data_IF_402785048389
#
_entry.id   IF_402785048389
#
_cell.length_a   1.000
_cell.length_b   1.000
_cell.length_c   1.000
_cell.angle_alpha   90.00
_cell.angle_beta   90.00
_cell.angle_gamma   90.00
#
_symmetry.space_group_name_H-M   'P 1'
#
loop_
_entity.id
_entity.type
_entity.pdbx_description
1 polymer ?
#
# COMPACT_ATOMS: atom_id res chain seq x y z
N UNK A 1 4.96 -5.19 -25.28
CA UNK A 1 4.91 -3.66 -25.21
C UNK A 1 6.03 -3.34 -25.17
N UNK A 2 7.36 -2.62 -26.00
CA UNK A 2 8.31 -1.76 -26.13
C UNK A 2 8.53 -0.13 -25.93
N UNK A 3 9.15 0.59 -24.99
CA UNK A 3 9.19 1.98 -25.13
C UNK A 3 10.98 2.02 -25.67
N UNK A 4 10.87 2.78 -26.19
CA UNK A 4 11.89 3.35 -27.11
C UNK A 4 13.41 2.36 -26.77
N UNK A 5 12.84 1.86 -27.80
CA UNK A 5 12.93 0.13 -28.18
C UNK A 5 13.61 -0.70 -27.43
N UNK A 6 13.21 -0.83 -25.97
CA UNK A 6 13.22 -1.53 -25.07
C UNK A 6 11.89 -2.39 -24.94
N UNK A 7 12.17 -3.34 -24.07
CA UNK A 7 11.07 -3.96 -23.21
C UNK A 7 10.72 -3.56 -21.46
N UNK A 8 9.28 -3.21 -21.53
CA UNK A 8 9.42 -2.55 -20.01
C UNK A 8 9.78 -4.13 -18.99
N UNK A 9 10.44 -5.07 -19.36
CA UNK A 9 11.23 -5.85 -18.35
C UNK A 9 12.33 -5.51 -18.26
N UNK A 10 12.94 -5.16 -19.67
CA UNK A 10 14.42 -4.63 -19.98
C UNK A 10 14.32 -2.96 -18.94
N UNK A 11 13.41 -2.16 -19.60
CA UNK A 11 14.10 -0.73 -18.22
C UNK A 11 13.77 -1.14 -16.87
N UNK A 12 12.12 -2.27 -16.01
CA UNK A 12 12.48 -2.85 -15.24
C UNK A 12 14.12 -3.25 -14.40
N UNK A 13 14.72 -4.08 -15.25
CA UNK A 13 16.03 -4.59 -14.80
C UNK A 13 16.91 -3.63 -14.83
N UNK A 14 16.93 -2.10 -15.89
CA UNK A 14 18.26 -1.51 -15.69
C UNK A 14 17.45 -0.37 -14.25
N UNK A 15 16.46 0.01 -13.89
CA UNK A 15 16.04 0.66 -12.37
C UNK A 15 16.16 -0.39 -11.52
N UNK A 16 16.12 -1.82 -11.45
CA UNK A 16 16.83 -2.59 -10.25
C UNK A 16 18.20 -2.32 -10.23
N UNK A 17 19.31 -2.45 -11.25
CA UNK A 17 20.68 -2.41 -11.18
C UNK A 17 21.21 -0.76 -10.68
N UNK A 18 20.22 0.53 -11.15
CA UNK A 18 20.39 1.18 -10.31
C UNK A 18 20.21 1.56 -9.11
N UNK A 19 19.28 0.67 -8.35
CA UNK A 19 19.16 0.67 -6.77
C UNK A 19 20.34 -0.01 -6.32
N UNK A 20 20.29 -1.56 -6.65
CA UNK A 20 21.77 -2.18 -6.05
C UNK A 20 23.00 -1.46 -6.10
N UNK A 21 23.39 -0.41 -6.60
CA UNK A 21 24.53 1.16 -6.67
C UNK A 21 24.40 1.88 -5.59
N UNK A 22 23.35 2.24 -5.01
CA UNK A 22 22.97 2.80 -3.60
C UNK A 22 23.38 2.03 -2.42
N UNK A 23 24.48 2.57 -1.46
CA UNK A 23 24.79 1.89 -0.14
C UNK A 23 23.59 1.90 0.42
N UNK A 24 22.52 1.40 0.96
CA UNK A 24 21.81 1.02 2.11
C UNK A 24 22.07 0.21 3.46
N UNK A 25 21.83 0.91 4.07
CA UNK A 25 21.63 0.18 5.82
C UNK A 25 21.35 -1.46 5.57
N UNK A 26 21.79 -2.56 6.05
CA UNK A 26 21.13 -3.75 5.95
C UNK A 26 19.57 -3.71 6.53
N UNK A 27 18.54 -4.45 6.56
CA UNK A 27 17.24 -4.53 7.22
C UNK A 27 17.42 -4.57 8.41
N UNK A 28 16.78 -3.54 9.13
CA UNK A 28 16.56 -3.70 10.61
C UNK A 28 15.29 -3.71 11.05
N UNK A 29 14.62 -4.24 12.28
CA UNK A 29 13.74 -3.86 13.21
C UNK A 29 12.52 -2.55 13.10
N UNK A 30 13.36 -1.40 12.41
CA UNK A 30 12.86 -0.25 11.87
C UNK A 30 12.75 -0.29 10.95
N UNK A 31 13.35 -0.61 9.85
CA UNK A 31 13.80 -0.38 8.48
C UNK A 31 13.68 -1.64 7.55
N UNK A 32 12.58 -2.50 7.74
CA UNK A 32 12.31 -3.91 7.02
C UNK A 32 10.90 -3.56 6.09
N UNK A 33 10.39 -2.34 6.02
CA UNK A 33 9.03 -2.28 5.47
C UNK A 33 9.56 -2.30 4.10
N UNK A 34 8.05 -1.79 3.04
CA UNK A 34 8.22 -2.10 1.80
C UNK A 34 9.04 -0.91 0.92
N UNK A 35 9.70 0.20 2.00
CA UNK A 35 10.65 1.34 1.38
C UNK A 35 11.87 1.29 1.59
N UNK A 36 12.28 -0.20 2.14
CA UNK A 36 13.78 -0.76 2.04
C UNK A 36 13.61 -1.55 0.67
N UNK A 37 15.19 -0.83 -0.26
CA UNK A 37 15.15 -1.04 -1.32
C UNK A 37 15.66 -2.66 -1.36
N UNK A 38 16.26 -2.53 -0.49
CA UNK A 38 17.28 -4.47 -0.50
C UNK A 38 16.34 -5.23 -0.38
N UNK A 39 15.76 -5.11 0.28
CA UNK A 39 14.50 -5.95 0.74
C UNK A 39 13.29 -6.10 -0.64
N UNK A 40 13.01 -4.77 -1.59
CA UNK A 40 12.38 -4.79 -2.61
C UNK A 40 13.40 -5.61 -3.65
N UNK A 41 13.77 -4.79 -3.68
CA UNK A 41 14.74 -5.39 -4.84
C UNK A 41 15.28 -6.60 -4.62
N UNK A 42 15.05 -7.42 -3.76
CA UNK A 42 15.87 -9.28 -3.55
C UNK A 42 14.55 -10.10 -4.21
N UNK A 43 13.34 -8.71 -3.81
CA UNK A 43 12.04 -9.80 -3.95
C UNK A 43 11.64 -9.82 -5.61
N UNK A 44 11.70 -8.23 -5.93
CA UNK A 44 11.48 -8.18 -7.58
C UNK A 44 12.27 -8.94 -8.08
N UNK A 45 13.38 -8.96 -8.64
CA UNK A 45 14.97 -10.12 -8.41
C UNK A 45 14.16 -11.05 -8.63
N UNK A 46 14.37 -11.60 -7.07
CA UNK A 46 13.90 -13.21 -7.35
C UNK A 46 12.69 -13.80 -8.11
N UNK A 47 11.44 -12.89 -8.15
CA UNK A 47 10.11 -13.58 -8.95
C UNK A 47 11.18 -13.04 -10.76
N UNK A 48 11.48 -11.76 -11.15
CA UNK A 48 11.72 -11.54 -12.47
C UNK A 48 12.95 -12.25 -13.07
N UNK A 49 13.83 -13.01 -12.17
CA UNK A 49 14.88 -14.30 -11.98
C UNK A 49 14.43 -16.03 -12.21
N UNK A 50 13.20 -15.99 -11.66
CA UNK A 50 12.97 -16.97 -10.42
C UNK A 50 13.76 -17.51 -10.19
N UNK A 51 14.74 -16.48 -9.25
CA UNK A 51 15.92 -16.80 -8.67
C UNK A 51 15.41 -17.41 -7.30
N UNK A 52 15.47 -18.48 -6.77
CA UNK A 52 14.99 -19.03 -5.49
C UNK A 52 15.88 -18.82 -4.16
N UNK A 53 17.81 -18.59 -4.87
CA UNK A 53 18.38 -17.78 -3.50
C UNK A 53 18.35 -16.66 -3.55
N UNK A 54 18.17 -16.00 -4.15
CA UNK A 54 17.44 -14.59 -3.65
C UNK A 54 16.05 -14.43 -2.69
N UNK A 55 15.45 -15.42 -2.73
CA UNK A 55 13.69 -15.47 -2.21
C UNK A 55 14.63 -15.84 -0.83
N UNK A 56 15.13 -17.10 -0.70
CA UNK A 56 16.23 -17.65 0.64
C UNK A 56 17.18 -16.23 1.39
N UNK A 57 17.21 -15.49 0.46
CA UNK A 57 18.07 -14.26 1.33
C UNK A 57 16.82 -13.17 1.73
N UNK A 58 15.67 -13.51 1.23
CA UNK A 58 14.78 -12.78 1.60
C UNK A 58 14.57 -13.20 2.92
N UNK A 59 13.84 -14.45 2.77
CA UNK A 59 13.67 -15.06 4.25
C UNK A 59 15.03 -15.04 6.02
N UNK A 60 16.06 -15.26 5.06
CA UNK A 60 17.58 -14.82 6.00
C UNK A 60 17.28 -13.93 7.10
N UNK A 61 16.40 -12.99 6.34
CA UNK A 61 16.49 -11.47 6.89
C UNK A 61 15.53 -11.57 8.25
N UNK A 62 14.18 -12.56 8.32
CA UNK A 62 13.26 -12.90 9.18
C UNK A 62 14.03 -12.84 10.43
N UNK A 63 14.79 -13.53 10.92
CA UNK A 63 15.86 -13.60 12.05
C UNK A 63 16.48 -12.08 12.79
N UNK A 64 16.68 -11.42 11.88
CA UNK A 64 17.46 -9.99 12.35
C UNK A 64 15.84 -9.16 12.45
N UNK A 65 15.44 -9.07 11.36
CA UNK A 65 13.68 -8.02 11.45
C UNK A 65 13.24 -8.58 13.09
N UNK A 66 12.73 -9.90 13.22
CA UNK A 66 11.94 -10.30 14.50
C UNK A 66 12.94 -10.54 15.73
N UNK A 67 13.99 -10.17 15.60
CA UNK A 67 15.21 -10.91 16.90
C UNK A 67 15.10 -9.38 17.92
N UNK A 68 14.11 -8.46 17.42
CA UNK A 68 14.14 -7.12 18.81
C UNK A 68 12.78 -7.18 19.15
N UNK A 69 12.41 -6.88 20.59
CA UNK A 69 11.35 -6.77 20.57
C UNK A 69 11.02 -5.04 20.66
N UNK A 70 12.11 -4.56 19.93
CA UNK A 70 11.81 -2.95 19.44
C UNK A 70 11.67 -2.77 18.17
N UNK A 71 11.02 -1.81 17.06
CA UNK A 71 10.96 -1.90 15.84
C UNK A 71 8.93 -1.26 15.80
N UNK A 72 9.25 -0.96 14.27
CA UNK A 72 7.72 -1.21 13.81
C UNK A 72 7.39 -2.22 13.21
N UNK A 73 5.95 -2.10 12.91
CA UNK A 73 5.01 -3.11 12.64
C UNK A 73 3.96 -2.68 11.75
N UNK A 74 4.14 -1.11 10.97
CA UNK A 74 3.33 -0.37 10.00
C UNK A 74 3.87 -0.97 8.30
N UNK A 75 3.33 -0.53 7.33
CA UNK A 75 3.88 -1.46 5.79
C UNK A 75 5.19 -0.67 5.81
N UNK A 76 5.31 0.42 5.72
CA UNK A 76 6.00 1.87 4.82
C UNK A 76 7.39 0.93 5.49
N UNK A 77 8.15 1.43 6.55
CA UNK A 77 9.07 0.66 7.43
C UNK A 77 8.94 -0.53 8.29
N UNK A 78 7.77 -1.19 8.86
CA UNK A 78 7.97 -2.19 9.48
C UNK A 78 7.78 -3.64 9.05
N UNK A 79 7.15 -4.53 9.74
CA UNK A 79 7.40 -5.69 8.98
C UNK A 79 6.18 -6.16 8.71
N UNK A 80 4.76 -5.12 8.76
CA UNK A 80 3.71 -5.58 7.46
C UNK A 80 4.02 -5.28 6.30
N UNK A 81 5.45 -4.32 5.97
CA UNK A 81 5.92 -4.21 4.61
C UNK A 81 6.54 -5.34 4.72
N UNK A 82 7.24 -6.13 5.11
CA UNK A 82 7.66 -7.11 5.24
C UNK A 82 7.56 -8.20 4.61
N UNK A 83 6.37 -8.14 5.13
CA UNK A 83 4.98 -9.33 4.60
C UNK A 83 4.83 -9.25 3.52
N UNK A 84 4.11 -8.23 2.65
CA UNK A 84 4.04 -7.92 1.47
C UNK A 84 4.72 -8.54 0.56
N UNK A 85 5.86 -8.10 0.69
CA UNK A 85 7.61 -8.27 0.44
C UNK A 85 7.27 -10.35 0.35
N UNK A 86 7.45 -11.08 1.57
CA UNK A 86 7.69 -12.40 1.75
C UNK A 86 5.96 -13.02 0.63
N UNK A 87 5.38 -12.23 0.85
CA UNK A 87 3.62 -12.82 -0.09
C UNK A 87 4.16 -12.80 -0.88
N UNK A 88 4.83 -11.53 -2.03
CA UNK A 88 4.87 -11.67 -3.56
C UNK A 88 6.04 -12.54 -3.91
N UNK A 89 6.99 -12.56 -2.73
CA UNK A 89 7.73 -13.72 -3.77
C UNK A 89 7.03 -15.41 -3.61
N UNK A 90 6.13 -15.65 -2.40
CA UNK A 90 5.39 -16.87 -2.23
C UNK A 90 4.57 -16.77 -3.45
N UNK A 91 3.74 -16.06 -3.81
CA UNK A 91 2.93 -16.09 -4.98
C UNK A 91 3.31 -16.75 -6.09
N UNK A 92 4.45 -16.17 -6.37
CA UNK A 92 5.57 -16.63 -7.39
C UNK A 92 5.83 -17.83 -7.56
N UNK A 93 6.65 -18.27 -6.36
CA UNK A 93 7.42 -19.31 -6.66
C UNK A 93 6.30 -21.07 -6.10
N UNK A 94 5.00 -20.22 -5.52
CA UNK A 94 4.10 -21.24 -5.44
C UNK A 94 3.57 -22.16 -6.48
N UNK A 95 3.73 -21.31 -7.19
CA UNK A 95 3.10 -22.01 -8.73
C UNK A 95 4.35 -22.31 -9.46
N UNK A 96 5.76 -22.48 -9.20
CA UNK A 96 6.56 -22.92 -10.21
C UNK A 96 6.56 -24.33 -9.72
N UNK A 97 7.88 -25.39 -10.81
CA UNK A 97 7.58 -26.37 -10.44
C UNK A 97 9.04 -26.72 -9.57
N UNK A 98 9.14 -27.49 -8.57
CA UNK A 98 10.80 -27.73 -7.93
C UNK A 98 11.38 -26.12 -6.42
N UNK A 99 10.07 -25.39 -6.21
CA UNK A 99 10.37 -24.58 -5.93
C UNK A 99 9.73 -24.89 -4.30
N UNK A 100 9.62 -25.88 -3.47
CA UNK A 100 8.98 -26.63 -2.28
C UNK A 100 9.67 -26.10 -1.47
N UNK A 101 10.73 -26.18 -1.50
CA UNK A 101 12.08 -25.85 -0.08
C UNK A 101 11.54 -24.32 0.06
N UNK A 102 11.75 -23.29 -0.87
CA UNK A 102 11.85 -21.67 -0.98
C UNK A 102 10.24 -21.52 -0.76
N UNK A 103 9.85 -22.50 -1.12
CA UNK A 103 7.78 -22.22 -0.78
C UNK A 103 7.17 -22.01 0.70
N UNK A 104 8.38 -23.09 0.92
CA UNK A 104 8.06 -23.69 2.65
C UNK A 104 8.72 -22.49 3.60
N UNK A 105 10.11 -22.23 3.75
CA UNK A 105 10.46 -21.39 4.22
C UNK A 105 10.15 -19.51 3.95
N UNK A 106 9.60 -19.00 2.72
CA UNK A 106 8.84 -18.03 3.17
C UNK A 106 7.51 -18.45 3.91
N UNK A 107 6.86 -19.18 3.80
CA UNK A 107 5.32 -19.70 4.59
C UNK A 107 6.11 -19.62 5.75
N UNK A 108 6.69 -20.44 6.88
CA UNK A 108 7.57 -20.02 7.86
C UNK A 108 8.09 -18.73 8.24
N UNK A 109 8.71 -18.13 7.34
CA UNK A 109 9.02 -16.38 7.77
C UNK A 109 7.64 -15.63 7.95
N UNK A 110 6.74 -15.63 7.15
CA UNK A 110 5.50 -15.23 7.33
C UNK A 110 4.66 -15.16 8.49
N UNK A 111 4.77 -16.88 8.99
CA UNK A 111 3.98 -17.35 10.13
C UNK A 111 4.66 -16.74 11.15
N UNK A 112 6.59 -16.39 11.51
CA UNK A 112 7.42 -16.35 12.48
C UNK A 112 6.73 -14.84 12.31
N UNK A 113 6.80 -13.90 11.59
CA UNK A 113 6.61 -12.59 11.21
C UNK A 113 5.39 -11.83 11.86
N UNK A 114 4.08 -12.63 11.22
CA UNK A 114 2.75 -12.51 11.70
C UNK A 114 2.99 -12.77 13.45
N UNK A 115 2.91 -14.25 13.68
CA UNK A 115 3.18 -13.98 15.23
C UNK A 115 4.26 -12.77 16.25
N UNK A 116 5.27 -12.41 15.32
CA UNK A 116 5.83 -11.31 16.18
C UNK A 116 5.20 -10.23 16.07
N UNK A 117 4.43 -9.55 15.06
CA UNK A 117 3.35 -8.49 14.93
C UNK A 117 2.28 -8.65 16.01
N UNK A 118 1.75 -10.04 16.25
CA UNK A 118 0.92 -10.19 17.16
C UNK A 118 1.00 -10.33 18.11
N UNK A 119 2.06 -10.50 19.37
CA UNK A 119 2.40 -10.66 19.99
C UNK A 119 2.98 -9.32 20.97
N UNK A 120 3.41 -8.24 19.74
CA UNK A 120 3.39 -6.48 20.24
C UNK A 120 2.38 -6.67 20.73
N UNK A 121 2.51 -5.79 22.25
CA UNK A 121 1.03 -5.22 22.84
C UNK A 121 1.15 -4.15 22.29
N UNK A 122 -0.66 -4.09 22.53
CA UNK A 122 -1.19 -2.33 22.01
C UNK A 122 -1.07 -1.19 22.62
N UNK A 123 -1.01 -0.52 22.25
CA UNK A 123 -1.42 -0.09 20.88
C UNK A 123 -0.67 -0.49 20.00
N UNK A 124 -0.62 -0.30 18.98
CA UNK A 124 0.68 -0.20 17.89
C UNK A 124 1.07 0.91 17.71
N UNK A 125 1.94 1.69 17.63
CA UNK A 125 2.48 2.83 17.25
C UNK A 125 3.62 3.03 16.14
N UNK A 126 3.38 4.10 15.64
CA UNK A 126 4.64 4.53 14.87
C UNK A 126 5.45 6.16 15.44
N UNK A 127 6.38 6.78 15.66
CA UNK A 127 6.99 7.56 16.29
C UNK A 127 6.14 8.47 17.27
N UNK A 128 5.72 7.83 18.01
CA UNK A 128 4.87 7.21 19.69
C UNK A 128 3.37 7.42 19.10
N UNK A 129 2.62 7.59 18.30
CA UNK A 129 1.38 7.74 17.58
C UNK A 129 1.01 6.55 16.93
N UNK A 130 -0.60 6.10 17.70
CA UNK A 130 -1.36 5.02 17.52
C UNK A 130 -2.40 5.40 16.05
N UNK A 131 -1.39 5.53 14.84
CA UNK A 131 -2.15 5.62 13.65
C UNK A 131 -2.94 4.40 13.46
N UNK A 132 -4.21 4.75 12.39
CA UNK A 132 -5.40 3.76 12.12
C UNK A 132 -5.33 3.56 10.47
N UNK A 133 -5.04 4.71 9.78
CA UNK A 133 -4.55 4.28 8.33
C UNK A 133 -3.45 3.09 7.66
N UNK A 134 -4.06 3.17 6.10
CA UNK A 134 -2.96 1.78 5.21
C UNK A 134 -1.55 2.43 5.50
N UNK A 135 -0.92 3.66 5.20
CA UNK A 135 0.51 3.78 5.43
C UNK A 135 1.33 3.36 6.60
N UNK A 136 0.84 3.49 7.67
CA UNK A 136 1.35 3.51 9.34
C UNK A 136 0.35 2.70 9.95
N UNK A 137 -0.74 2.47 9.90
CA UNK A 137 -1.65 2.13 11.22
C UNK A 137 -2.26 0.87 10.93
N UNK A 138 -3.27 0.71 12.12
CA UNK A 138 -3.81 -0.43 12.46
C UNK A 138 -4.43 -1.78 11.09
N UNK A 139 -5.37 -0.66 9.99
CA UNK A 139 -5.80 -1.00 9.08
C UNK A 139 -4.49 -1.91 7.93
N UNK A 140 -3.65 -0.79 8.11
CA UNK A 140 -2.63 -1.71 6.78
C UNK A 140 -1.73 -2.61 7.31
N UNK A 141 -1.83 -3.24 8.65
CA UNK A 141 -0.90 -3.75 9.47
C UNK A 141 -1.50 -5.24 9.34
N UNK A 142 -3.31 -4.94 9.61
CA UNK A 142 -3.93 -6.65 9.41
C UNK A 142 -4.25 -6.63 8.25
N UNK A 143 -4.42 -5.53 7.16
CA UNK A 143 -4.57 -6.07 5.78
C UNK A 143 -3.34 -7.35 5.53
N UNK A 144 -2.06 -6.37 5.99
CA UNK A 144 -0.73 -7.06 5.36
C UNK A 144 -0.93 -8.62 5.93
N UNK A 145 -1.70 -9.06 7.47
CA UNK A 145 -0.98 -10.07 8.07
C UNK A 145 -2.56 -11.02 7.51
N UNK A 146 -3.82 -10.14 7.02
CA UNK A 146 -4.98 -11.20 6.82
C UNK A 146 -4.45 -11.98 5.25
N UNK A 147 -4.01 -10.84 4.22
CA UNK A 147 -3.53 -11.57 3.47
C UNK A 147 -2.14 -12.44 2.78
N UNK A 148 -1.29 -12.19 4.23
CA UNK A 148 -0.18 -13.35 3.95
C UNK A 148 -0.37 -14.33 4.80
N UNK A 149 -1.60 -14.77 5.43
CA UNK A 149 -1.99 -15.97 6.12
C UNK A 149 -2.68 -17.36 4.92
N UNK A 150 -2.29 -18.40 5.17
CA UNK A 150 -3.27 -19.61 4.28
C UNK A 150 -3.98 -19.91 4.78
N UNK A 151 -4.02 -19.82 6.13
CA UNK A 151 -5.32 -20.70 7.13
C UNK A 151 -5.55 -19.77 7.80
N UNK A 152 -6.99 -19.63 8.68
CA UNK A 152 -7.57 -18.93 9.55
C UNK A 152 -6.76 -17.17 9.78
N UNK A 153 -7.06 -16.87 8.37
CA UNK A 153 -7.31 -15.14 8.13
C UNK A 153 -7.63 -14.42 8.94
N UNK A 154 -8.20 -14.46 9.47
CA UNK A 154 -9.22 -13.14 10.69
C UNK A 154 -8.67 -13.44 12.06
N UNK A 155 -8.45 -14.70 12.34
CA UNK A 155 -7.70 -14.92 13.66
C UNK A 155 -6.97 -13.85 14.40
N UNK A 156 -7.62 -13.54 15.64
CA UNK A 156 -6.97 -12.67 16.65
C UNK A 156 -7.36 -11.35 15.78
N UNK A 157 -7.62 -10.62 15.30
CA UNK A 157 -8.14 -9.33 14.89
C UNK A 157 -9.60 -8.91 14.63
N UNK A 158 -10.46 -9.81 14.73
CA UNK A 158 -11.62 -9.46 14.91
C UNK A 158 -12.39 -8.41 15.56
N UNK A 159 -12.23 -8.02 16.99
CA UNK A 159 -12.05 -7.01 17.91
C UNK A 159 -11.64 -6.07 17.52
N UNK A 160 -10.54 -5.68 16.92
CA UNK A 160 -9.46 -4.77 16.40
C UNK A 160 -10.29 -4.16 15.04
N UNK A 161 -10.96 -5.02 14.17
CA UNK A 161 -11.85 -4.67 13.00
C UNK A 161 -12.87 -4.17 13.66
N UNK A 162 -13.32 -4.89 14.50
CA UNK A 162 -14.97 -4.35 14.99
C UNK A 162 -14.60 -2.28 15.75
N UNK A 163 -13.22 -2.76 16.47
CA UNK A 163 -13.08 -1.34 17.01
C UNK A 163 -13.00 -0.11 16.04
N UNK A 164 -12.12 -0.71 14.87
CA UNK A 164 -11.74 0.34 13.51
C UNK A 164 -13.36 1.05 13.36
N UNK A 165 -14.29 -0.32 13.25
CA UNK A 165 -15.19 0.28 12.39
C UNK A 165 -16.07 1.28 13.40
N UNK A 166 -15.86 0.93 14.16
CA UNK A 166 -16.55 2.16 15.39
C UNK A 166 -16.08 3.74 15.69
N UNK A 167 -14.99 3.59 14.47
CA UNK A 167 -14.43 4.97 14.98
C UNK A 167 -14.62 5.94 13.27
N UNK A 168 -15.15 5.00 12.48
CA UNK A 168 -16.10 5.75 11.28
C UNK A 168 -17.07 7.25 11.52
N UNK A 169 -16.24 8.29 11.11
CA UNK A 169 -16.95 9.54 10.87
C UNK A 169 -18.43 8.97 10.06
N UNK A 170 -19.24 9.86 11.04
CA UNK A 170 -20.81 10.41 10.24
C UNK A 170 -20.48 10.56 8.44
N UNK A 171 -19.27 11.26 8.00
CA UNK A 171 -19.10 11.71 6.89
C UNK A 171 -19.10 10.40 6.26
N UNK A 172 -18.43 8.82 6.65
CA UNK A 172 -17.91 8.28 5.94
C UNK A 172 -16.50 8.16 5.82
N UNK A 173 -15.80 9.11 6.73
CA UNK A 173 -14.11 8.78 6.61
C UNK A 173 -13.50 8.22 7.73
N UNK A 174 -12.40 8.32 8.31
CA UNK A 174 -11.72 7.62 9.23
C UNK A 174 -10.49 8.42 9.61
N UNK A 175 -10.72 8.56 11.41
CA UNK A 175 -9.45 9.16 11.64
C UNK A 175 -8.35 8.60 11.27
N UNK A 176 -7.16 9.62 11.21
CA UNK A 176 -6.11 9.15 11.02
C UNK A 176 -5.22 8.69 12.02
N UNK A 177 -5.37 9.20 13.40
CA UNK A 177 -4.63 8.57 14.50
C UNK A 177 -5.36 8.14 15.37
N UNK A 178 -5.46 6.85 16.47
CA UNK A 178 -6.55 7.06 17.63
C UNK A 178 -5.99 8.66 18.59
N UNK A 179 -7.44 8.91 19.24
CA UNK A 179 -7.60 10.21 20.10
C UNK A 179 -8.29 10.00 20.97
N UNK A 180 -8.44 10.52 22.20
CA UNK A 180 -9.37 10.59 23.81
C UNK A 180 -10.33 11.17 23.06
N UNK A 181 -10.69 12.35 22.06
CA UNK A 181 -11.58 13.32 21.62
C UNK A 181 -11.39 13.26 20.14
N UNK A 182 -12.64 13.65 19.45
CA UNK A 182 -12.64 13.56 18.07
C UNK A 182 -13.06 14.99 17.75
N UNK A 183 -12.71 16.17 17.18
CA UNK A 183 -13.39 17.15 16.44
C UNK A 183 -13.92 17.38 15.20
N UNK A 184 -14.36 18.03 14.43
CA UNK A 184 -14.78 18.28 13.21
C UNK A 184 -13.39 18.50 12.20
N UNK A 185 -12.36 19.13 12.66
CA UNK A 185 -11.15 19.61 12.59
C UNK A 185 -10.36 18.22 11.98
N UNK A 186 -10.96 17.24 12.67
CA UNK A 186 -10.23 16.00 12.18
C UNK A 186 -10.28 15.33 10.81
N UNK A 187 -11.70 15.11 10.23
CA UNK A 187 -12.09 14.73 9.97
C UNK A 187 -11.65 15.61 8.13
N UNK A 188 -10.55 15.39 7.78
CA UNK A 188 -10.20 15.94 6.63
C UNK A 188 -9.14 15.35 5.57
N UNK A 189 -8.35 14.09 6.10
CA UNK A 189 -7.66 13.66 5.27
C UNK A 189 -8.59 12.49 4.73
N UNK A 190 -8.60 12.36 3.43
CA UNK A 190 -9.20 11.69 2.30
C UNK A 190 -8.11 11.05 1.26
N UNK A 191 -7.42 10.24 2.08
CA UNK A 191 -6.25 9.91 1.26
C UNK A 191 -5.78 8.16 1.60
N UNK A 192 -5.03 7.69 0.89
CA UNK A 192 -4.91 6.29 0.85
C UNK A 192 -4.35 6.23 2.38
N UNK A 193 -3.26 7.47 2.15
CA UNK A 193 -2.16 6.84 3.87
C UNK A 193 -3.20 7.45 4.81
N UNK A 194 -3.88 8.18 4.73
CA UNK A 194 -4.72 8.77 5.97
C UNK A 194 -6.46 8.73 5.66
N UNK A 195 -7.24 8.15 6.21
CA UNK A 195 -8.47 7.91 5.71
C UNK A 195 -9.31 7.18 4.92
N UNK A 196 -10.45 7.38 4.27
CA UNK A 196 -11.62 6.55 3.85
C UNK A 196 -10.86 5.73 2.75
N UNK A 197 -9.72 6.48 1.60
CA UNK A 197 -9.45 5.58 0.21
C UNK A 197 -8.76 4.18 0.79
N UNK A 198 -7.73 4.71 1.93
CA UNK A 198 -7.16 3.41 2.41
C UNK A 198 -7.37 2.19 3.44
N UNK A 199 -8.56 2.92 3.87
CA UNK A 199 -9.51 2.11 4.58
C UNK A 199 -10.75 1.23 3.77
N UNK A 200 -11.00 1.87 2.79
CA UNK A 200 -12.28 1.11 1.57
C UNK A 200 -11.16 -0.02 1.20
N UNK A 201 -9.92 0.26 0.27
CA UNK A 201 -9.48 -0.59 -0.26
C UNK A 201 -8.86 -1.86 0.63
N UNK A 202 -8.32 -1.39 1.87
CA UNK A 202 -7.70 -2.52 2.85
C UNK A 202 -8.95 -3.53 3.46
N UNK A 203 -10.53 -2.96 3.75
CA UNK A 203 -11.20 -3.59 4.16
C UNK A 203 -11.76 -4.52 2.88
N UNK A 204 -12.50 -3.88 1.50
CA UNK A 204 -12.63 -4.80 0.33
C UNK A 204 -11.67 -5.89 0.19
N UNK A 205 -10.88 -5.58 0.43
CA UNK A 205 -9.90 -6.58 -0.02
C UNK A 205 -9.75 -7.54 0.96
N UNK A 206 -10.24 -7.74 2.42
CA UNK A 206 -9.78 -8.43 3.34
C UNK A 206 -11.23 -8.61 4.03
N UNK A 207 -12.30 -8.77 3.68
CA UNK A 207 -13.85 -8.48 4.12
C UNK A 207 -13.93 -10.01 3.84
N UNK A 208 -13.60 -10.72 3.13
CA UNK A 208 -13.85 -12.26 2.66
C UNK A 208 -13.65 -13.23 3.51
N UNK A 209 -12.70 -12.47 4.31
CA UNK A 209 -11.71 -13.37 5.37
C UNK A 209 -12.19 -13.62 6.89
N UNK A 210 -13.34 -13.08 6.75
CA UNK A 210 -13.88 -12.32 8.23
C UNK A 210 -15.40 -13.28 8.26
N UNK A 211 -15.83 -13.69 9.54
CA UNK A 211 -16.92 -13.90 9.80
C UNK A 211 -18.24 -12.86 9.32
N UNK A 212 -19.16 -14.03 8.80
CA UNK A 212 -20.26 -13.47 7.70
C UNK A 212 -20.89 -12.06 8.39
N UNK A 213 -21.33 -12.19 9.41
CA UNK A 213 -21.56 -10.62 10.30
C UNK A 213 -20.74 -10.07 10.40
N UNK A 214 -19.35 -9.84 10.46
CA UNK A 214 -18.40 -8.89 10.61
C UNK A 214 -18.08 -8.68 9.27
N UNK A 215 -17.85 -9.15 8.32
CA UNK A 215 -17.97 -9.02 6.68
C UNK A 215 -19.31 -7.98 6.50
N UNK A 216 -20.25 -8.11 6.65
CA UNK A 216 -21.78 -7.28 6.58
C UNK A 216 -21.42 -5.85 7.06
N UNK A 217 -21.08 -6.18 8.43
CA UNK A 217 -20.46 -4.46 8.74
C UNK A 217 -19.26 -3.67 7.85
N UNK A 218 -18.15 -5.00 7.39
CA UNK A 218 -17.21 -4.33 6.72
C UNK A 218 -17.66 -3.36 5.46
N UNK A 219 -18.24 -4.56 5.08
CA UNK A 219 -19.24 -3.91 3.62
C UNK A 219 -20.31 -2.52 3.68
N UNK A 220 -20.91 -2.61 4.77
CA UNK A 220 -21.13 -0.81 5.05
C UNK A 220 -20.65 -0.53 5.19
N UNK A 221 -19.63 -0.31 5.79
CA UNK A 221 -18.20 0.72 6.28
C UNK A 221 -17.92 0.80 5.18
N UNK A 222 -17.26 0.27 4.22
CA UNK A 222 -16.76 0.28 2.48
C UNK A 222 -17.72 1.52 2.22
N UNK A 223 -19.10 1.05 1.83
CA UNK A 223 -20.06 2.20 1.03
C UNK A 223 -19.94 3.29 1.69
N UNK A 224 -20.12 3.37 2.84
CA UNK A 224 -20.20 4.75 3.60
C UNK A 224 -18.47 5.54 3.10
N UNK A 225 -17.27 4.79 3.28
CA UNK A 225 -16.21 5.29 2.17
C UNK A 225 -16.25 5.97 1.49
N UNK A 226 -16.72 4.88 0.53
CA UNK A 226 -16.61 5.12 -1.07
C UNK A 226 -18.08 6.50 -1.31
N UNK A 227 -18.68 6.56 -0.67
CA UNK A 227 -19.60 7.88 -0.68
C UNK A 227 -18.88 8.97 -0.20
N UNK A 228 -17.77 9.03 0.97
CA UNK A 228 -16.62 10.35 1.35
C UNK A 228 -15.78 9.95 0.41
N UNK A 229 -15.42 9.32 -0.07
CA UNK A 229 -14.09 9.66 -1.41
C UNK A 229 -14.66 9.96 -2.59
N UNK A 230 -15.69 10.01 -2.98
CA UNK A 230 -16.53 10.46 -4.13
C UNK A 230 -17.09 11.93 -3.57
N UNK A 231 -17.38 12.39 -2.77
CA UNK A 231 -17.76 13.23 -1.86
C UNK A 231 -16.82 14.60 -1.68
N UNK A 232 -15.06 13.89 -1.69
CA UNK A 232 -14.45 14.86 -1.06
C UNK A 232 -12.54 14.16 -1.75
N UNK A 233 -12.68 12.88 -2.41
CA UNK A 233 -11.60 12.45 -2.92
C UNK A 233 -10.92 13.28 -3.91
N UNK A 234 -11.63 14.24 -4.48
CA UNK A 234 -10.36 15.34 -5.51
C UNK A 234 -9.66 16.11 -4.56
N UNK A 235 -8.68 15.99 -4.14
CA UNK A 235 -7.45 16.63 -3.37
C UNK A 235 -6.54 17.99 -4.16
N UNK A 236 -6.46 18.42 -3.32
CA UNK A 236 -5.72 20.20 -3.67
C UNK A 236 -4.01 19.71 -4.20
N UNK A 237 -4.28 18.06 -3.44
CA UNK A 237 -2.75 17.89 -3.71
C UNK A 237 -1.88 17.21 -5.32
N UNK A 238 -0.43 17.38 -5.45
CA UNK A 238 -0.13 16.37 -6.72
C UNK A 238 -1.21 14.68 -7.10
N UNK A 239 -1.44 14.49 -8.06
CA UNK A 239 -1.81 13.33 -8.71
C UNK A 239 -0.86 11.90 -8.25
N UNK A 240 -0.98 11.58 -7.21
CA UNK A 240 -0.16 10.29 -6.91
C UNK A 240 -0.75 9.42 -6.04
N UNK A 241 -0.82 7.98 -5.91
CA UNK A 241 -0.96 7.01 -5.26
C UNK A 241 -1.47 7.43 -3.29
N UNK A 242 -0.53 7.70 -2.71
CA UNK A 242 -0.31 7.83 -1.26
C UNK A 242 -0.92 9.03 -0.68
N UNK A 243 -1.55 10.13 -1.64
CA UNK A 243 -2.04 11.09 -0.82
C UNK A 243 -2.81 11.88 -2.33
N UNK A 244 -3.09 11.35 -2.91
CA UNK A 244 -3.55 11.84 -4.73
C UNK A 244 -4.78 11.43 -4.81
N UNK A 245 -5.10 12.21 -5.79
CA UNK A 245 -6.43 11.36 -6.81
C UNK A 245 -6.34 10.05 -7.18
N UNK A 246 -5.58 9.80 -8.17
CA UNK A 246 -5.21 8.47 -8.38
C UNK A 246 -5.15 7.40 -7.35
N UNK A 247 -4.36 7.26 -5.85
CA UNK A 247 -4.52 6.70 -5.03
C UNK A 247 -5.97 6.24 -4.59
N UNK A 248 -7.03 7.79 -4.41
CA UNK A 248 -8.14 7.50 -3.93
C UNK A 248 -9.23 6.95 -5.09
N UNK A 249 -8.99 7.60 -6.12
CA UNK A 249 -9.69 6.10 -7.51
C UNK A 249 -10.02 4.85 -6.90
N UNK A 250 -8.72 4.21 -6.36
CA UNK A 250 -8.74 2.97 -6.33
C UNK A 250 -9.95 2.58 -4.95
N UNK A 251 -10.15 3.37 -4.51
CA UNK A 251 -11.37 3.04 -3.81
C UNK A 251 -12.60 2.39 -4.37
N UNK A 252 -13.04 2.94 -5.64
CA UNK A 252 -13.65 2.02 -6.22
C UNK A 252 -13.07 0.80 -7.04
N UNK A 253 -13.04 -0.45 -6.25
CA UNK A 253 -12.64 -1.36 -6.93
C UNK A 253 -13.33 -2.17 -8.25
N UNK A 254 -14.36 -1.99 -8.07
CA UNK A 254 -15.18 -3.20 -8.94
C UNK A 254 -14.72 -2.48 -10.50
N UNK A 255 -14.54 -3.22 -11.70
CA UNK A 255 -14.83 -2.81 -12.79
C UNK A 255 -15.28 -1.73 -13.34
N UNK A 256 -17.11 -2.08 -13.70
CA UNK A 256 -17.86 -1.17 -13.60
C UNK A 256 -18.19 0.08 -13.32
N UNK A 257 -17.32 -0.06 -12.07
CA UNK A 257 -17.68 1.27 -11.39
C UNK A 257 -17.04 2.59 -12.04
N UNK A 258 -17.88 3.61 -12.37
CA UNK A 258 -17.58 4.50 -13.22
C UNK A 258 -16.73 5.85 -12.98
N UNK A 259 -16.83 5.64 -11.34
CA UNK A 259 -16.49 7.23 -10.53
C UNK A 259 -15.22 6.49 -10.37
N UNK A 260 -14.15 6.05 -10.96
CA UNK A 260 -12.95 5.62 -10.80
C UNK A 260 -12.34 6.24 -12.39
N UNK A 261 -12.70 6.03 -13.12
CA UNK A 261 -12.59 6.89 -14.16
C UNK A 261 -13.02 8.62 -13.95
N UNK A 262 -14.35 8.91 -13.52
CA UNK A 262 -14.37 10.32 -13.60
C UNK A 262 -13.64 10.47 -12.42
N UNK A 263 -12.77 10.23 -12.14
CA UNK A 263 -11.67 11.02 -10.86
C UNK A 263 -10.27 10.58 -11.67
N UNK A 264 -10.05 9.30 -12.04
CA UNK A 264 -8.99 9.67 -13.29
C UNK A 264 -8.96 10.74 -14.35
N UNK A 265 -9.82 11.28 -14.96
CA UNK A 265 -10.38 11.84 -15.70
C UNK A 265 -9.72 13.53 -15.17
N UNK A 266 -9.79 14.09 -13.51
CA UNK A 266 -9.50 15.26 -13.44
C UNK A 266 -7.53 15.04 -13.29
N UNK A 267 -7.40 14.10 -13.18
CA UNK A 267 -5.84 13.74 -12.96
C UNK A 267 -4.79 13.94 -14.82
N UNK A 268 -5.86 13.82 -15.67
CA UNK A 268 -4.82 14.12 -17.17
C UNK A 268 -3.79 15.62 -17.20
N UNK A 269 -3.06 15.34 -17.92
CA UNK A 269 -2.14 16.45 -17.72
C UNK A 269 -2.46 17.55 -18.30
N UNK A 270 -3.13 17.47 -19.21
CA UNK A 270 -4.19 18.74 -19.95
C UNK A 270 -4.95 19.15 -18.70
N UNK A 271 -5.47 18.74 -17.91
CA UNK A 271 -6.34 19.58 -17.15
C UNK A 271 -5.53 19.76 -15.77
N UNK A 272 -4.31 18.98 -15.30
CA UNK A 272 -3.30 19.94 -14.14
C UNK A 272 -2.59 20.56 -15.01
N UNK A 273 -2.30 21.09 -15.90
CA UNK A 273 -1.83 22.12 -16.09
C UNK A 273 -2.58 23.39 -16.37
N UNK A 274 -3.79 23.21 -16.96
CA UNK A 274 -4.99 24.07 -17.23
C UNK A 274 -5.26 24.63 -15.63
N UNK A 275 -4.94 24.08 -14.65
CA UNK A 275 -5.62 24.26 -13.73
C UNK A 275 -4.44 24.80 -12.80
N UNK A 276 -3.11 24.52 -12.72
CA UNK A 276 -2.10 25.04 -12.28
C UNK A 276 -1.72 26.79 -13.16
N UNK A 277 -2.55 26.90 -14.37
CA UNK A 277 -2.28 28.51 -14.91
C UNK A 277 -3.16 29.21 -14.32
N UNK A 278 -4.70 28.32 -14.14
CA UNK A 278 -5.68 29.13 -13.72
C UNK A 278 -5.60 29.43 -11.98
N UNK A 279 -4.78 28.55 -11.22
CA UNK A 279 -4.92 29.08 -10.01
C UNK A 279 -3.46 28.96 -9.44
N UNK A 280 -2.65 30.12 -9.55
CA UNK A 280 -1.35 30.05 -8.81
C UNK A 280 -1.41 30.49 -7.43
N UNK A 281 -2.00 30.47 -6.49
CA UNK A 281 -1.91 30.54 -5.19
C UNK A 281 -1.91 28.97 -4.88
N UNK A 282 -2.40 27.84 -5.37
CA UNK A 282 -2.10 26.51 -4.61
C UNK A 282 -0.66 25.73 -4.92
N UNK A 283 0.28 26.72 -4.64
CA UNK A 283 1.11 26.27 -4.83
C UNK A 283 1.92 25.17 -5.59
N UNK A 284 1.55 25.29 -7.11
CA UNK A 284 2.16 25.01 -7.70
C UNK A 284 2.22 26.06 -8.96
N UNK A 285 3.38 26.32 -8.47
CA UNK A 285 3.96 28.08 -8.97
C UNK A 285 4.62 27.39 -10.66
N UNK A 286 3.97 26.51 -10.87
CA UNK A 286 4.94 26.09 -12.49
C UNK A 286 3.94 24.82 -12.33
N UNK A 287 4.03 24.65 -13.96
CA UNK A 287 3.09 23.15 -14.23
C UNK A 287 3.62 22.15 -14.07
N UNK A 288 2.71 20.88 -13.47
CA UNK A 288 3.25 19.98 -13.05
C UNK A 288 4.23 19.22 -13.95
N UNK A 289 4.58 19.04 -15.17
CA UNK A 289 5.46 18.62 -15.97
C UNK A 289 6.51 19.46 -16.31
N UNK A 290 6.38 20.92 -15.98
CA UNK A 290 7.39 21.61 -15.69
C UNK A 290 8.50 21.25 -13.95
N UNK A 291 8.02 20.82 -13.12
CA UNK A 291 8.49 20.14 -11.88
C UNK A 291 9.37 18.67 -12.06
N UNK A 292 8.74 18.17 -12.97
CA UNK A 292 9.39 17.09 -13.70
C UNK A 292 11.14 17.26 -13.94
N UNK A 293 11.88 16.50 -13.43
CA UNK A 293 13.19 16.32 -12.81
C UNK A 293 13.67 17.25 -12.21
N UNK A 294 13.15 18.03 -11.08
CA UNK A 294 13.80 18.90 -10.25
C UNK A 294 13.54 18.60 -8.24
N UNK A 295 12.81 17.38 -8.33
CA UNK A 295 11.78 16.85 -7.48
C UNK A 295 12.16 15.16 -7.55
N UNK A 296 13.00 14.22 -6.85
CA UNK A 296 13.35 12.90 -7.02
C UNK A 296 11.36 12.21 -6.64
N UNK A 297 11.04 12.95 -5.58
CA UNK A 297 9.61 12.13 -5.35
C UNK A 297 8.63 12.82 -6.45
N UNK A 298 8.78 13.47 -7.69
CA UNK A 298 7.82 13.78 -8.74
C UNK A 298 8.01 12.14 -9.12
N UNK A 299 8.37 11.76 -9.57
CA UNK A 299 8.76 10.49 -10.31
C UNK A 299 8.84 8.78 -9.61
N UNK A 300 8.63 9.23 -8.03
CA UNK A 300 8.29 7.96 -7.01
C UNK A 300 6.78 7.55 -7.61
N UNK A 301 6.85 6.36 -6.76
CA UNK A 301 5.55 5.63 -7.27
C UNK A 301 4.58 5.73 -6.22
N UNK A 302 4.66 5.93 -5.13
CA UNK A 302 3.55 6.40 -4.33
C UNK A 302 3.63 8.08 -4.27
N UNK A 303 4.61 8.70 -4.75
CA UNK A 303 4.64 10.30 -4.67
C UNK A 303 4.10 10.91 -5.94
N UNK A 304 4.44 10.59 -6.54
CA UNK A 304 4.20 11.01 -8.14
C UNK A 304 3.36 10.37 -9.42
N UNK A 305 4.27 10.61 -10.86
CA UNK A 305 3.95 10.34 -11.94
C UNK A 305 4.19 8.80 -11.98
N UNK A 306 4.83 8.05 -11.59
CA UNK A 306 4.98 6.79 -12.07
C UNK A 306 3.68 5.75 -11.03
N UNK A 307 3.53 6.31 -10.04
CA UNK A 307 1.57 5.84 -9.51
C UNK A 307 0.88 6.37 -10.30
N UNK A 308 0.61 7.65 -10.48
CA UNK A 308 0.20 8.36 -11.74
C UNK A 308 -0.18 7.50 -12.89
N UNK A 309 1.29 6.82 -13.30
CA UNK A 309 1.25 6.21 -14.80
C UNK A 309 0.63 4.79 -14.26
N UNK A 310 0.82 4.04 -13.26
CA UNK A 310 0.30 2.97 -13.01
C UNK A 310 -1.06 2.80 -12.50
N UNK A 311 -1.74 3.86 -12.45
CA UNK A 311 -3.24 3.88 -12.59
C UNK A 311 -4.52 4.07 -13.45
N UNK A 312 -3.48 4.80 -14.42
CA UNK A 312 -4.13 4.66 -15.68
C UNK A 312 -3.34 3.63 -16.43
N UNK A 313 -3.01 2.75 -16.61
CA UNK A 313 -2.70 1.45 -16.86
C UNK A 313 -3.38 0.51 -16.52
N UNK A 314 -3.71 0.42 -15.23
CA UNK A 314 -4.71 -0.20 -14.85
C UNK A 314 -6.38 -0.28 -15.15
N UNK A 315 -6.48 1.39 -15.63
CA UNK A 315 -7.90 1.65 -16.35
C UNK A 315 -7.54 1.20 -18.36
N UNK A 316 -6.66 1.40 -18.90
CA UNK A 316 -6.24 1.27 -20.34
C UNK A 316 -6.54 -0.58 -20.36
N UNK A 317 -6.12 -1.20 -19.23
CA UNK A 317 -5.89 -2.46 -19.19
C UNK A 317 -7.69 -3.46 -18.87
N UNK A 318 -7.59 -2.70 -18.25
CA UNK A 318 -9.69 -3.05 -17.46
C UNK A 318 -9.55 -4.26 -16.92
N UNK A 319 -8.09 -4.04 -15.90
CA UNK A 319 -7.95 -5.10 -14.62
C UNK A 319 -8.29 -4.73 -13.46
N UNK A 320 -8.12 -5.46 -12.69
CA UNK A 320 -8.81 -5.65 -11.29
C UNK A 320 -7.70 -4.13 -10.58
N UNK A 321 -8.64 -3.57 -10.32
CA UNK A 321 -8.35 -2.05 -9.61
C UNK A 321 -7.26 -2.19 -8.45
N UNK A 322 -6.40 -2.41 -8.14
CA UNK A 322 -5.20 -2.48 -6.97
C UNK A 322 -4.49 -1.67 -6.39
N UNK A 323 -3.45 -1.36 -5.58
CA UNK A 323 -2.77 -0.74 -4.94
C UNK A 323 -1.54 -1.61 -5.38
N UNK A 324 -0.49 -1.01 -6.03
CA UNK A 324 0.35 -1.88 -6.51
C UNK A 324 1.66 -1.89 -5.23
N UNK A 325 2.20 -2.96 -4.40
CA UNK A 325 2.70 -2.60 -3.45
C UNK A 325 1.98 -2.66 -1.52
N UNK A 326 0.65 -3.18 -2.17
CA UNK A 326 -0.29 -3.29 -0.65
C UNK A 326 -0.99 -4.52 -0.99
N UNK A 327 -2.11 -4.64 -1.91
CA UNK A 327 -3.27 -5.64 -2.35
C UNK A 327 -3.14 -6.39 -3.19
N UNK A 328 -2.28 -6.10 -4.23
CA UNK A 328 -2.07 -6.29 -5.83
C UNK A 328 -1.48 -7.65 -5.87
N UNK A 329 -1.21 -8.55 -4.67
CA UNK A 329 -0.85 -10.07 -5.04
C UNK A 329 -1.94 -11.12 -3.92
#
# INVERSE_FOLDING_TARGET
MTFKRQSYRDWAEEYLKLGLQIRESPPDPKHCGIANELLASLALRSIMHNDVHLAQRICAYEQTINGSSDGSNEWLYGRAGYLYLLRLCRSHFETQSGSEAVTAALTQAIERTIKRILDTPLPWTWHGKEYLGAAHGYIGIMTQIVLSRTQNHSSGLEDLVEALLKMQYPSGNFPSSARKEYSNHDDRLVQFCHGSPGFVISLSSIAKYFPPDLQKKMEVAVEKGRADVWNRGLLTKPPCLCHGIVGNALAFTEPDDDRFEKLLAYSTTELIEANAKADQSRGVDKGWLQDAGRDDAFVGLYTGEAGRAWVWALADKNVRRTCIGYNDV
#
